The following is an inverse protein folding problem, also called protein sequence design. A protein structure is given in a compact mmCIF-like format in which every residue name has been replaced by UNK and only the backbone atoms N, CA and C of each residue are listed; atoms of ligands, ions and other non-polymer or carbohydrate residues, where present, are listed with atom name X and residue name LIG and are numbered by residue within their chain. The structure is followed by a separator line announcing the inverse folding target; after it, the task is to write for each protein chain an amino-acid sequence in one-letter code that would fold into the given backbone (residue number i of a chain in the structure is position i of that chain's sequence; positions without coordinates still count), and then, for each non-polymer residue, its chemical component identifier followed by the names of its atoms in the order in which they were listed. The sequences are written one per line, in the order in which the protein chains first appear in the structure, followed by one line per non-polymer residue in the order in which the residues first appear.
data_IF_530775939807
#
_entry.id   IF_530775939807
#
_cell.length_a   1.000
_cell.length_b   1.000
_cell.length_c   1.000
_cell.angle_alpha   90.00
_cell.angle_beta   90.00
_cell.angle_gamma   90.00
#
_symmetry.space_group_name_H-M   'P 1'
#
loop_
_entity.id
_entity.type
_entity.pdbx_description
1 polymer ?
#
# COMPACT_ATOMS: atom_id res chain seq x y z
N UNK A 1 7.37 26.69 -2.07
CA UNK A 1 8.21 25.92 -2.81
C UNK A 1 8.11 24.40 -1.81
N UNK A 2 7.67 23.18 -2.16
CA UNK A 2 7.79 22.27 -1.55
C UNK A 2 9.07 21.49 -1.48
N UNK A 3 9.71 22.12 -0.44
CA UNK A 3 11.09 21.65 -0.91
C UNK A 3 11.40 20.64 0.23
N UNK A 4 12.56 19.72 0.27
CA UNK A 4 13.14 18.91 1.12
C UNK A 4 13.03 19.13 2.44
N UNK A 5 11.84 19.87 3.38
CA UNK A 5 11.85 20.59 4.44
C UNK A 5 11.42 19.47 5.56
N UNK A 6 11.03 19.70 6.26
CA UNK A 6 11.09 19.38 7.71
C UNK A 6 10.04 18.62 7.52
N UNK A 7 10.34 16.99 8.12
CA UNK A 7 9.43 15.55 8.31
C UNK A 7 8.47 16.53 9.87
N UNK A 8 7.06 15.79 9.57
CA UNK A 8 6.03 16.37 10.47
C UNK A 8 5.92 15.01 11.04
N UNK A 9 5.96 14.59 12.25
CA UNK A 9 5.19 13.25 12.73
C UNK A 9 3.49 13.73 13.39
N UNK A 10 2.79 13.65 12.75
CA UNK A 10 1.37 13.31 13.25
C UNK A 10 1.24 11.77 14.03
N UNK A 11 0.16 11.87 15.35
CA UNK A 11 0.18 11.02 16.19
C UNK A 11 -1.97 10.89 15.95
N UNK A 12 -2.05 9.78 16.16
CA UNK A 12 -3.59 9.50 15.84
C UNK A 12 -4.06 8.10 16.51
N UNK A 13 -5.15 8.26 16.83
CA UNK A 13 -5.88 6.74 17.28
C UNK A 13 -6.89 6.30 16.10
N UNK A 14 -5.99 5.08 15.58
CA UNK A 14 -6.56 4.01 14.71
C UNK A 14 -8.01 3.53 14.99
N UNK A 15 -7.42 3.05 16.09
CA UNK A 15 -8.82 2.75 17.54
C UNK A 15 -9.03 2.84 18.47
N UNK A 16 -9.71 2.59 19.15
CA UNK A 16 -9.41 2.63 21.11
C UNK A 16 -8.57 1.85 21.30
N UNK A 17 -7.23 2.15 22.05
CA UNK A 17 -5.99 1.80 22.62
C UNK A 17 -5.34 0.88 21.60
N UNK A 18 -5.12 2.00 19.90
CA UNK A 18 -4.39 1.73 19.20
C UNK A 18 -3.61 3.06 18.30
N UNK A 19 -2.47 3.67 19.42
CA UNK A 19 -2.10 4.47 18.89
C UNK A 19 -1.04 4.92 17.95
N UNK A 20 -1.31 5.35 16.73
CA UNK A 20 -0.18 5.15 15.34
C UNK A 20 0.73 6.36 15.11
N UNK A 21 1.43 7.04 14.08
CA UNK A 21 1.83 7.99 13.73
C UNK A 21 2.26 7.58 12.16
N UNK A 22 2.47 8.85 11.13
CA UNK A 22 2.50 9.65 10.20
C UNK A 22 3.66 10.17 9.96
N UNK A 23 4.60 10.15 9.25
CA UNK A 23 5.14 10.68 8.83
C UNK A 23 5.21 11.22 7.22
N UNK A 24 4.89 12.81 7.52
CA UNK A 24 4.89 13.42 6.10
C UNK A 24 5.65 14.74 5.96
N UNK A 25 6.11 14.58 4.82
CA UNK A 25 6.61 15.68 3.96
C UNK A 25 6.59 16.66 3.24
N UNK A 26 6.78 17.68 2.65
CA UNK A 26 6.61 17.97 1.60
C UNK A 26 5.60 19.05 1.78
N UNK A 27 4.96 19.23 2.78
CA UNK A 27 3.54 20.53 3.43
C UNK A 27 4.08 21.41 3.41
N UNK A 28 3.56 22.99 3.19
CA UNK A 28 3.18 24.14 3.25
C UNK A 28 2.93 24.23 4.86
N UNK A 29 4.66 24.74 5.94
CA UNK A 29 4.24 24.97 7.13
C UNK A 29 3.93 26.19 7.58
N UNK A 30 3.47 26.91 6.64
CA UNK A 30 3.04 28.67 7.13
C UNK A 30 1.58 28.47 7.17
N UNK A 31 0.56 27.54 7.13
CA UNK A 31 -0.74 27.56 6.83
C UNK A 31 -1.09 26.55 8.28
N UNK A 32 -2.23 27.07 9.20
CA UNK A 32 -2.67 25.92 9.94
C UNK A 32 -2.98 24.63 8.70
N UNK A 33 -4.09 25.18 8.14
CA UNK A 33 -4.59 24.01 6.91
C UNK A 33 -4.21 24.45 5.69
N UNK A 34 -2.85 23.41 5.08
CA UNK A 34 -2.31 23.41 4.08
C UNK A 34 -3.14 22.89 2.99
N UNK A 35 -2.78 23.96 1.74
CA UNK A 35 -3.64 23.49 0.15
C UNK A 35 -2.26 21.99 0.09
N UNK A 36 -3.33 20.92 -0.38
CA UNK A 36 -2.32 19.93 -0.86
C UNK A 36 -3.09 19.04 -1.79
N UNK A 37 -2.84 18.96 -2.89
CA UNK A 37 -3.79 18.43 -3.85
C UNK A 37 -3.39 17.07 -4.79
N UNK A 38 -2.51 16.75 -4.66
CA UNK A 38 -0.98 15.67 -4.94
C UNK A 38 -0.53 15.27 -3.29
N UNK A 39 -1.26 14.19 -2.69
CA UNK A 39 -0.83 13.00 -1.88
C UNK A 39 -0.18 11.51 -2.23
N UNK A 40 1.17 11.40 -1.96
CA UNK A 40 1.59 10.01 -1.97
C UNK A 40 1.33 9.01 -0.63
N UNK A 41 1.16 7.82 -0.21
CA UNK A 41 1.44 7.64 0.85
C UNK A 41 1.93 6.42 0.43
N UNK A 42 3.06 6.15 1.00
CA UNK A 42 3.96 4.94 1.17
C UNK A 42 3.89 4.31 2.02
N UNK A 43 3.80 2.77 1.67
CA UNK A 43 3.72 1.81 2.79
C UNK A 43 5.30 0.37 2.84
N UNK A 44 5.81 0.21 4.00
CA UNK A 44 6.78 -0.69 3.67
C UNK A 44 6.95 -1.53 4.72
N UNK A 45 6.64 -2.57 4.96
CA UNK A 45 6.59 -3.11 6.15
C UNK A 45 8.03 -3.84 6.82
N UNK A 46 8.55 -3.78 5.42
CA UNK A 46 10.23 -3.92 6.10
C UNK A 46 11.61 -3.06 6.39
N UNK A 47 10.70 -2.15 6.14
CA UNK A 47 11.82 -0.75 6.23
C UNK A 47 11.11 0.13 6.92
N UNK A 48 12.23 0.85 8.08
CA UNK A 48 11.96 2.17 9.13
C UNK A 48 11.48 2.87 8.35
N UNK A 49 10.07 3.63 8.63
CA UNK A 49 9.62 4.72 8.15
C UNK A 49 10.29 6.14 7.95
N UNK A 50 11.41 6.47 8.42
CA UNK A 50 12.30 8.04 8.12
C UNK A 50 13.04 6.80 7.04
N UNK A 51 13.89 5.38 6.68
CA UNK A 51 14.37 5.46 5.40
C UNK A 51 13.29 5.33 4.01
N UNK A 52 12.20 4.61 4.30
CA UNK A 52 10.76 4.91 3.61
C UNK A 52 10.94 5.98 3.28
N UNK A 53 10.74 7.05 4.09
CA UNK A 53 10.09 8.93 3.48
C UNK A 53 11.82 9.35 2.96
N UNK A 54 12.55 8.56 2.89
CA UNK A 54 14.28 9.18 2.16
C UNK A 54 14.56 8.19 1.31
N UNK A 55 13.73 7.22 0.84
CA UNK A 55 13.86 6.56 -0.78
C UNK A 55 13.99 7.07 -1.97
N UNK A 56 14.73 6.57 -2.47
CA UNK A 56 14.48 7.07 -4.25
C UNK A 56 13.26 7.54 -4.96
N UNK A 57 12.39 7.02 -4.39
CA UNK A 57 10.79 7.07 -4.74
C UNK A 57 10.21 8.18 -3.97
N UNK A 58 10.63 8.44 -2.89
CA UNK A 58 9.40 9.31 -2.14
C UNK A 58 10.95 10.82 -2.18
N UNK A 59 12.03 10.79 -2.95
CA UNK A 59 12.08 11.81 -2.95
C UNK A 59 11.77 12.05 -4.83
N UNK A 60 11.80 11.46 -5.70
CA UNK A 60 10.98 11.51 -7.11
C UNK A 60 10.05 12.26 -6.46
N UNK A 61 8.87 11.52 -5.95
CA UNK A 61 7.52 12.01 -5.75
C UNK A 61 7.80 13.59 -5.04
N UNK A 62 8.26 13.79 -3.75
CA UNK A 62 8.56 15.09 -3.65
C UNK A 62 9.35 16.43 -4.63
N UNK A 63 10.26 15.60 -5.32
CA UNK A 63 10.60 16.54 -6.62
C UNK A 63 9.46 16.98 -7.84
N UNK A 64 8.34 15.94 -7.92
CA UNK A 64 6.96 15.80 -8.61
C UNK A 64 5.84 16.66 -7.70
N UNK A 65 6.05 17.07 -6.86
CA UNK A 65 5.52 17.90 -6.11
C UNK A 65 4.26 17.42 -5.51
N UNK A 66 4.28 15.85 -5.04
CA UNK A 66 3.62 15.42 -3.94
C UNK A 66 3.78 15.67 -2.71
N UNK A 67 2.91 16.22 -1.76
CA UNK A 67 3.86 15.93 -0.30
C UNK A 67 3.09 14.07 -0.53
N UNK A 68 4.96 13.57 0.73
CA UNK A 68 3.74 12.56 0.78
C UNK A 68 4.42 11.90 2.29
N UNK A 69 3.75 10.77 2.65
CA UNK A 69 3.16 10.63 3.91
C UNK A 69 3.73 8.85 3.85
N UNK A 70 4.05 8.51 5.20
CA UNK A 70 4.29 7.12 5.80
C UNK A 70 3.90 6.60 6.80
N UNK A 71 2.93 6.23 6.48
CA UNK A 71 2.17 5.68 7.67
C UNK A 71 2.47 4.40 8.29
N UNK A 72 2.79 4.54 9.75
CA UNK A 72 2.68 3.22 10.65
C UNK A 72 2.10 2.72 10.78
N UNK A 73 2.00 1.45 10.66
CA UNK A 73 0.73 0.52 11.07
C UNK A 73 1.23 -0.23 12.41
N UNK A 74 -0.04 -0.90 12.71
CA UNK A 74 0.30 -1.73 13.53
C UNK A 74 0.71 -2.66 13.55
N UNK A 75 1.48 -3.41 14.67
CA UNK A 75 2.45 -4.53 14.75
C UNK A 75 3.74 -4.45 13.31
N UNK A 76 4.03 -3.22 13.45
CA UNK A 76 4.87 -3.31 12.49
C UNK A 76 6.00 -2.02 13.09
N UNK A 77 7.36 -2.35 12.46
CA UNK A 77 8.56 -1.44 12.62
C UNK A 77 8.61 -1.25 14.25
N UNK A 78 8.44 0.25 14.69
CA UNK A 78 8.68 0.21 15.86
C UNK A 78 7.50 -0.10 16.54
N UNK A 79 6.31 -0.14 16.82
CA UNK A 79 4.89 -0.78 16.87
C UNK A 79 4.93 -2.59 16.61
N UNK A 80 6.25 -3.04 16.24
CA UNK A 80 6.45 -4.78 16.64
C UNK A 80 6.18 -5.19 18.03
N UNK A 81 5.85 -6.74 18.16
CA UNK A 81 6.01 -6.76 19.16
C UNK A 81 7.46 -7.77 19.27
N UNK A 82 8.08 -7.64 20.72
CA UNK A 82 9.62 -8.51 20.47
C UNK A 82 9.54 -9.74 20.01
N UNK A 83 8.81 -10.81 20.83
CA UNK A 83 8.49 -11.95 20.77
C UNK A 83 7.06 -12.41 19.39
N UNK A 84 6.92 -11.13 18.29
CA UNK A 84 6.09 -11.81 17.44
C UNK A 84 6.43 -12.66 16.39
N UNK A 85 7.55 -12.51 16.26
CA UNK A 85 7.96 -13.69 15.44
C UNK A 85 8.08 -15.42 15.79
N UNK A 86 7.70 -15.75 14.98
CA UNK A 86 8.17 -17.53 15.17
C UNK A 86 8.19 -18.28 13.61
N UNK A 87 9.14 -18.67 13.36
CA UNK A 87 9.65 -19.47 12.73
C UNK A 87 10.33 -18.27 11.17
N UNK A 88 9.33 -18.21 10.06
CA UNK A 88 9.81 -17.32 9.13
C UNK A 88 8.63 -16.17 9.07
N UNK A 89 7.61 -16.51 10.26
CA UNK A 89 6.65 -15.18 9.56
C UNK A 89 7.17 -14.04 10.77
N UNK A 90 7.19 -13.09 10.52
CA UNK A 90 7.49 -11.60 11.77
C UNK A 90 6.88 -11.34 12.32
N UNK A 91 5.44 -11.70 11.98
CA UNK A 91 3.74 -10.93 12.55
C UNK A 91 3.15 -12.34 13.49
N UNK A 92 3.84 -13.35 13.74
CA UNK A 92 2.69 -14.24 13.38
C UNK A 92 2.12 -14.93 14.68
N UNK A 93 2.49 -13.90 16.28
CA UNK A 93 1.62 -14.28 17.42
C UNK A 93 0.77 -13.12 17.17
N UNK A 94 0.68 -11.79 16.14
CA UNK A 94 0.00 -10.58 16.51
C UNK A 94 -1.17 -11.35 15.02
N UNK A 95 -0.85 -11.98 14.33
CA UNK A 95 -1.73 -12.43 12.98
C UNK A 95 -2.82 -13.53 13.69
N UNK A 96 -1.75 -14.27 14.48
CA UNK A 96 -2.80 -15.26 15.15
C UNK A 96 -3.82 -14.73 15.82
N UNK A 97 -3.35 -14.06 17.30
CA UNK A 97 -4.68 -13.20 17.95
C UNK A 97 -5.61 -12.73 17.27
N UNK A 98 -5.10 -11.85 16.00
CA UNK A 98 -5.82 -11.21 15.19
C UNK A 98 -7.06 -12.30 14.69
N UNK A 99 -6.80 -13.53 14.06
CA UNK A 99 -7.57 -14.08 13.79
C UNK A 99 -8.39 -15.13 14.87
N UNK A 100 -7.91 -15.14 15.98
CA UNK A 100 -9.00 -15.59 17.41
C UNK A 100 -10.01 -14.65 17.59
N UNK A 101 -9.98 -13.15 17.43
CA UNK A 101 -10.76 -12.10 17.65
C UNK A 101 -11.75 -12.01 16.44
N UNK A 102 -11.73 -12.36 14.90
CA UNK A 102 -12.19 -12.89 14.03
C UNK A 102 -11.66 -11.67 13.25
N UNK A 103 -10.86 -10.69 13.05
CA UNK A 103 -10.35 -9.68 12.52
C UNK A 103 -8.72 -9.62 11.95
N UNK A 104 -8.83 -10.23 11.25
CA UNK A 104 -7.40 -10.59 10.54
C UNK A 104 -6.70 -9.44 10.13
N UNK A 105 -5.11 -9.55 10.31
CA UNK A 105 -4.36 -8.61 10.63
C UNK A 105 -4.38 -7.57 9.31
N UNK A 106 -4.73 -8.03 7.59
CA UNK A 106 -4.83 -7.23 6.86
C UNK A 106 -5.88 -6.61 6.68
N UNK A 107 -7.32 -6.61 7.39
CA UNK A 107 -8.19 -6.11 7.71
C UNK A 107 -8.37 -4.85 8.30
N UNK A 108 -7.09 -4.81 9.84
CA UNK A 108 -6.76 -3.95 10.60
C UNK A 108 -5.69 -3.04 9.98
N UNK A 109 -5.10 -3.47 9.22
CA UNK A 109 -3.93 -2.73 8.60
C UNK A 109 -4.64 -1.91 7.46
N UNK A 110 -5.54 -2.08 6.77
CA UNK A 110 -6.51 -1.91 5.97
C UNK A 110 -7.39 -0.74 6.65
N UNK A 111 -7.53 -0.98 7.91
CA UNK A 111 -8.23 0.29 8.51
C UNK A 111 -7.26 1.51 8.81
N UNK A 112 -5.98 0.69 9.02
CA UNK A 112 -5.06 2.26 10.23
C UNK A 112 -4.96 2.60 8.64
N UNK A 113 -4.79 2.51 7.41
CA UNK A 113 -4.41 3.43 5.71
C UNK A 113 -5.38 3.97 5.85
N UNK A 114 -6.90 3.91 6.20
CA UNK A 114 -7.66 5.08 5.90
C UNK A 114 -8.48 5.84 7.23
N UNK A 115 -7.82 5.66 8.50
CA UNK A 115 -7.93 6.20 9.58
C UNK A 115 -6.53 7.52 9.38
N UNK A 116 -5.32 6.90 8.71
CA UNK A 116 -4.17 7.61 8.19
C UNK A 116 -4.74 8.99 7.28
N UNK A 117 -5.78 8.61 6.23
CA UNK A 117 -6.06 9.33 5.46
C UNK A 117 -7.17 10.36 5.94
N UNK A 118 -8.16 10.19 7.19
CA UNK A 118 -8.70 10.64 7.72
C UNK A 118 -8.09 11.72 8.57
N UNK A 119 -7.16 11.92 9.20
CA UNK A 119 -6.25 12.41 9.91
C UNK A 119 -5.37 13.33 8.65
N UNK A 120 -5.06 13.09 7.68
CA UNK A 120 -4.42 13.79 6.26
C UNK A 120 -5.50 14.35 6.23
N UNK A 121 -6.61 14.25 5.81
CA UNK A 121 -7.87 15.28 5.24
C UNK A 121 -8.01 15.83 6.06
N UNK A 122 -8.45 15.93 7.20
CA UNK A 122 -8.64 16.83 8.22
C UNK A 122 -7.68 17.85 8.69
N UNK A 123 -6.53 17.39 8.04
CA UNK A 123 -5.42 18.24 8.20
C UNK A 123 -5.18 19.57 7.07
N UNK A 124 -5.59 18.82 6.11
CA UNK A 124 -5.61 20.10 4.66
C UNK A 124 -7.09 20.69 4.69
N UNK A 125 -6.63 21.67 3.81
CA UNK A 125 -7.74 22.67 3.47
C UNK A 125 -8.98 21.95 2.95
N UNK A 126 -8.44 20.51 1.86
CA UNK A 126 -9.46 20.01 1.33
C UNK A 126 -8.96 17.87 1.30
N UNK A 127 -9.47 17.21 0.98
CA UNK A 127 -9.14 15.78 0.59
C UNK A 127 -8.16 15.97 -0.54
N UNK A 128 -7.08 15.70 -1.08
CA UNK A 128 -6.04 15.62 -1.95
C UNK A 128 -7.40 15.43 -3.40
N UNK A 129 -6.86 15.82 -4.28
CA UNK A 129 -7.89 15.60 -5.48
C UNK A 129 -6.87 14.27 -6.27
N UNK A 130 -5.67 13.91 -6.13
CA UNK A 130 -4.78 12.70 -5.99
C UNK A 130 -4.25 11.97 -4.97
N UNK A 131 -4.85 10.96 -4.35
CA UNK A 131 -4.04 10.25 -3.47
C UNK A 131 -3.83 9.25 -4.59
N UNK A 132 -2.14 9.20 -4.34
CA UNK A 132 -1.83 7.64 -4.67
C UNK A 132 -1.03 6.91 -3.34
N UNK A 133 -1.50 5.46 -3.75
CA UNK A 133 -1.13 4.53 -2.31
C UNK A 133 0.19 3.54 -3.14
N UNK A 134 1.11 3.59 -2.50
CA UNK A 134 1.75 2.46 -3.18
C UNK A 134 2.55 1.56 -1.59
N UNK A 135 2.15 0.12 -2.08
CA UNK A 135 2.87 -0.71 -1.09
C UNK A 135 3.78 -1.58 -1.66
N UNK A 136 4.81 -1.47 -0.67
CA UNK A 136 5.98 -2.36 -1.58
C UNK A 136 5.91 -3.46 -0.63
N UNK A 137 6.80 -4.83 -1.40
CA UNK A 137 6.91 -6.30 -1.04
C UNK A 137 5.32 -6.56 -0.60
N UNK A 138 5.07 -7.34 0.73
CA UNK A 138 3.97 -7.69 1.77
C UNK A 138 2.50 -6.34 1.51
N UNK A 139 3.39 -5.18 1.52
CA UNK A 139 2.52 -4.04 1.58
C UNK A 139 1.57 -3.66 0.76
N UNK A 140 1.87 -4.58 -0.55
CA UNK A 140 1.56 -4.12 -2.03
C UNK A 140 -0.51 -4.88 -2.02
N UNK A 141 -0.47 -5.69 -1.22
CA UNK A 141 -1.84 -6.40 -0.61
C UNK A 141 -2.83 -5.30 0.19
N UNK A 142 -2.15 -4.50 1.34
CA UNK A 142 -3.10 -3.52 2.26
C UNK A 142 -3.31 -2.34 0.92
N UNK A 143 -2.25 -2.26 0.33
CA UNK A 143 -2.61 -1.06 -0.69
C UNK A 143 -3.28 -1.04 -1.60
N UNK A 144 -3.69 -2.38 -2.13
CA UNK A 144 -4.84 -2.68 -3.28
C UNK A 144 -6.36 -2.96 -2.58
N UNK A 145 -6.32 -3.57 -1.54
CA UNK A 145 -7.54 -3.63 -0.29
C UNK A 145 -8.05 -2.33 0.55
N UNK A 146 -6.85 -1.44 0.59
CA UNK A 146 -7.20 0.30 1.24
C UNK A 146 -7.71 0.66 -0.32
N UNK A 147 -7.36 0.54 -1.51
CA UNK A 147 -7.40 1.11 -2.77
C UNK A 147 -9.25 0.88 -3.24
N UNK A 148 -9.40 -0.36 -2.87
CA UNK A 148 -10.58 -1.17 -3.16
C UNK A 148 -11.76 -0.86 -2.03
N UNK A 149 -11.32 -0.56 -0.90
CA UNK A 149 -12.59 -0.13 -0.09
C UNK A 149 -12.36 1.52 0.31
N UNK A 150 -11.79 2.41 -0.45
CA UNK A 150 -11.88 3.27 -0.30
C UNK A 150 -11.55 4.90 -1.20
N UNK A 151 -12.56 4.86 -1.86
CA UNK A 151 -12.46 5.83 -3.54
C UNK A 151 -11.52 6.95 -3.31
N UNK A 152 -11.18 7.46 -2.34
CA UNK A 152 -10.41 8.85 -1.77
C UNK A 152 -9.15 8.21 -2.62
N UNK A 153 -8.73 7.09 -2.73
CA UNK A 153 -7.55 6.72 -3.16
C UNK A 153 -8.01 6.68 -4.67
N UNK A 154 -7.24 7.48 -5.38
CA UNK A 154 -7.23 7.63 -6.86
C UNK A 154 -6.53 6.83 -7.94
N UNK A 155 -4.87 6.46 -6.91
CA UNK A 155 -4.07 5.86 -7.97
C UNK A 155 -3.66 4.40 -7.05
N UNK A 156 -3.50 3.18 -6.95
CA UNK A 156 -2.97 2.01 -6.38
C UNK A 156 -1.79 1.57 -7.15
N UNK A 157 -0.70 1.25 -6.17
CA UNK A 157 0.45 0.66 -7.37
C UNK A 157 1.38 -0.30 -5.82
N UNK A 158 1.77 -1.05 -6.50
CA UNK A 158 2.45 -2.79 -5.83
C UNK A 158 3.78 -2.96 -6.54
N UNK A 159 4.63 -2.94 -5.92
CA UNK A 159 6.54 -3.41 -5.88
C UNK A 159 6.71 -4.49 -5.14
N UNK A 160 7.17 -5.64 -6.16
CA UNK A 160 7.31 -6.69 -6.00
C UNK A 160 6.46 -7.65 -5.11
N UNK A 161 5.06 -7.47 -5.17
CA UNK A 161 4.14 -8.10 -3.99
C UNK A 161 3.94 -9.23 -4.49
N UNK A 162 3.14 -10.10 -3.77
CA UNK A 162 2.33 -11.66 -3.66
C UNK A 162 1.09 -11.55 -4.90
N UNK A 163 1.52 -11.96 -6.24
CA UNK A 163 0.72 -11.87 -7.39
C UNK A 163 -0.53 -12.77 -7.27
N UNK A 164 -0.27 -13.60 -6.26
CA UNK A 164 -1.31 -15.02 -6.32
C UNK A 164 -0.96 -15.54 -4.63
N UNK A 165 -2.32 -15.96 -4.25
CA UNK A 165 -2.58 -16.40 -2.80
C UNK A 165 -2.77 -18.23 -3.08
N UNK A 166 -2.78 -18.38 -4.18
CA UNK A 166 -3.19 -19.68 -4.89
C UNK A 166 -1.59 -20.20 -5.33
N UNK A 167 -0.68 -20.83 -5.18
CA UNK A 167 0.29 -22.01 -4.68
C UNK A 167 0.63 -23.32 -4.57
N UNK A 168 0.91 -24.08 -5.34
CA UNK A 168 1.72 -25.40 -5.23
C UNK A 168 2.81 -25.50 -4.23
N UNK A 169 3.74 -24.63 -4.24
CA UNK A 169 4.42 -23.84 -2.88
C UNK A 169 4.68 -23.56 -1.65
N UNK A 170 5.07 -24.19 -0.73
CA UNK A 170 5.16 -23.27 0.36
C UNK A 170 5.16 -21.85 0.58
N UNK A 171 4.54 -20.98 1.07
CA UNK A 171 4.64 -20.21 1.43
C UNK A 171 6.17 -19.03 1.69
N UNK A 172 7.17 -18.12 1.59
CA UNK A 172 8.06 -17.85 1.54
C UNK A 172 7.99 -16.54 2.00
N UNK A 173 9.07 -15.79 2.50
CA UNK A 173 8.86 -13.76 2.48
C UNK A 173 7.75 -13.63 2.25
N UNK A 174 6.72 -13.77 3.05
CA UNK A 174 4.95 -13.28 3.11
C UNK A 174 4.78 -13.21 4.73
N UNK A 175 4.05 -12.34 5.01
CA UNK A 175 3.94 -12.03 6.16
C UNK A 175 2.79 -12.58 6.74
N UNK A 176 2.37 -13.66 8.18
CA UNK A 176 1.30 -14.22 8.37
C UNK A 176 -0.37 -13.51 7.76
N UNK A 177 -0.15 -11.99 8.42
CA UNK A 177 -1.17 -10.93 8.52
C UNK A 177 -1.91 -11.22 7.37
N UNK A 178 -1.41 -11.38 5.99
CA UNK A 178 -1.75 -11.50 4.68
C UNK A 178 -3.07 -12.46 4.38
N UNK A 179 -2.72 -13.56 5.37
CA UNK A 179 -3.29 -14.79 5.03
C UNK A 179 -4.80 -14.77 6.03
N UNK A 180 -5.63 -14.31 4.91
CA UNK A 180 -7.07 -14.07 5.41
C UNK A 180 -7.88 -15.41 5.65
N UNK A 181 -8.50 -15.92 6.45
CA UNK A 181 -9.44 -16.97 6.63
C UNK A 181 -10.42 -16.72 5.27
N UNK A 182 -10.65 -17.61 4.59
CA UNK A 182 -11.67 -17.28 3.30
C UNK A 182 -11.76 -16.41 2.46
N UNK A 183 -10.68 -15.91 2.21
CA UNK A 183 -10.26 -15.23 1.28
C UNK A 183 -10.60 -15.26 -0.07
N UNK A 184 -9.51 -16.96 -0.76
CA UNK A 184 -10.25 -17.18 -1.82
C UNK A 184 -11.57 -17.53 -2.15
N UNK A 185 -11.95 -17.74 -1.24
CA UNK A 185 -13.69 -18.66 -1.48
C UNK A 185 -14.22 -17.61 -1.54
N UNK A 186 -14.33 -16.12 -0.74
CA UNK A 186 -15.33 -15.24 -0.25
C UNK A 186 -15.12 -13.82 -1.13
N UNK A 187 -13.87 -13.55 -1.15
CA UNK A 187 -13.30 -12.11 -2.06
C UNK A 187 -12.85 -12.57 -3.66
N UNK A 188 -11.87 -13.74 -3.55
CA UNK A 188 -11.12 -13.81 -4.95
C UNK A 188 -9.22 -13.75 -4.31
N UNK A 189 -8.90 -14.08 -5.46
CA UNK A 189 -7.55 -13.52 -5.64
C UNK A 189 -6.81 -12.10 -5.90
N UNK A 190 -5.53 -11.94 -5.47
CA UNK A 190 -4.92 -10.66 -5.85
C UNK A 190 -5.19 -10.01 -6.59
N UNK A 191 -5.45 -10.55 -7.93
CA UNK A 191 -5.86 -10.21 -9.27
C UNK A 191 -7.25 -9.31 -8.96
N UNK A 192 -8.34 -10.11 -8.79
CA UNK A 192 -9.63 -9.85 -8.02
C UNK A 192 -9.67 -8.79 -7.24
N UNK A 193 -8.76 -8.56 -6.59
CA UNK A 193 -8.60 -7.57 -5.15
C UNK A 193 -8.80 -6.04 -6.33
N UNK A 194 -7.18 -6.35 -7.07
CA UNK A 194 -7.26 -5.24 -8.25
C UNK A 194 -8.11 -4.79 -9.05
N UNK A 195 -8.69 -5.59 -9.78
CA UNK A 195 -10.09 -5.35 -10.53
C UNK A 195 -11.24 -4.31 -9.70
N UNK A 196 -11.12 -4.55 -8.48
CA UNK A 196 -12.49 -3.58 -7.57
C UNK A 196 -12.06 -2.45 -8.05
N UNK A 197 -10.73 -1.67 -7.82
CA UNK A 197 -10.62 -0.96 -7.89
C UNK A 197 -10.84 0.19 -9.24
N UNK A 198 -11.15 -0.71 -10.75
CA UNK A 198 -11.28 -0.23 -11.96
C UNK A 198 -12.52 0.63 -11.17
N UNK A 199 -12.56 2.37 -12.26
CA UNK A 199 -11.92 2.16 -13.11
C UNK A 199 -10.97 3.07 -12.83
N UNK A 200 -10.05 3.33 -11.47
CA UNK A 200 -9.27 3.97 -11.09
C UNK A 200 -7.78 3.52 -11.38
N UNK A 201 -6.33 3.86 -11.22
CA UNK A 201 -5.63 3.87 -12.29
C UNK A 201 -5.09 3.04 -10.86
N UNK A 202 -4.12 1.57 -11.39
CA UNK A 202 -3.47 0.50 -10.87
C UNK A 202 -2.63 0.13 -11.57
N UNK A 203 -1.73 0.65 -10.76
CA UNK A 203 0.03 -0.11 -11.62
C UNK A 203 0.78 -1.43 -10.87
N UNK A 204 0.67 -2.50 -11.26
CA UNK A 204 1.39 -3.38 -10.48
C UNK A 204 3.16 -3.38 -11.22
N UNK A 205 3.99 -3.48 -10.17
CA UNK A 205 5.39 -3.64 -11.10
C UNK A 205 6.32 -4.68 -10.11
N UNK A 206 6.77 -5.68 -10.89
CA UNK A 206 7.09 -7.15 -10.72
C UNK A 206 5.94 -7.46 -10.04
N UNK A 207 6.09 -8.84 -9.19
CA UNK A 207 5.60 -10.11 -8.17
C UNK A 207 6.46 -11.06 -8.31
N UNK A 208 5.88 -11.50 -7.01
CA UNK A 208 6.48 -12.68 -6.53
C UNK A 208 5.33 -13.81 -6.06
N UNK A 209 5.65 -15.38 -6.26
CA UNK A 209 4.73 -16.53 -5.94
C UNK A 209 4.92 -16.44 -4.53
N UNK A 210 3.59 -17.47 -4.40
CA UNK A 210 4.08 -17.48 -2.72
C UNK A 210 5.39 -18.16 -2.33
N UNK A 211 6.03 -18.80 -3.10
CA UNK A 211 7.20 -19.05 -2.14
C UNK A 211 8.40 -18.07 -2.68
N UNK A 212 7.65 -17.11 -3.11
CA UNK A 212 8.75 -15.60 -2.70
C UNK A 212 9.49 -15.79 -4.08
N UNK A 213 9.66 -15.95 -5.12
CA UNK A 213 10.07 -16.28 -6.27
C UNK A 213 9.61 -15.19 -7.08
N UNK A 214 10.59 -14.26 -7.71
CA UNK A 214 9.93 -13.33 -8.95
C UNK A 214 9.67 -13.35 -10.14
N UNK A 215 8.52 -13.32 -10.47
CA UNK A 215 7.51 -13.71 -11.45
C UNK A 215 8.40 -12.66 -12.79
N UNK A 216 9.03 -13.34 -14.12
CA UNK A 216 9.29 -12.58 -14.48
C UNK A 216 8.66 -12.58 -16.30
N UNK A 217 8.54 -11.25 -17.05
CA UNK A 217 7.91 -11.29 -18.35
C UNK A 217 7.14 -11.49 -18.31
N UNK A 218 6.40 -12.32 -19.24
CA UNK A 218 4.81 -11.93 -19.51
C UNK A 218 4.03 -13.05 -18.59
N UNK A 219 4.72 -13.56 -17.73
CA UNK A 219 3.89 -14.57 -16.54
C UNK A 219 3.15 -13.40 -15.73
N UNK A 220 3.24 -12.27 -15.45
CA UNK A 220 3.35 -11.73 -14.46
C UNK A 220 1.43 -10.80 -15.25
N UNK A 221 2.00 -10.43 -16.16
CA UNK A 221 0.66 -10.09 -17.17
C UNK A 221 -0.14 -10.96 -17.28
N UNK A 222 0.13 -12.42 -17.16
CA UNK A 222 -1.02 -13.26 -17.65
C UNK A 222 -1.79 -13.95 -15.95
N UNK A 223 -1.03 -13.28 -15.11
CA UNK A 223 -1.30 -13.50 -13.58
C UNK A 223 -2.73 -12.45 -13.07
N UNK A 224 -2.54 -11.40 -14.05
CA UNK A 224 -3.37 -10.23 -13.93
C UNK A 224 -4.56 -10.20 -15.06
N UNK A 225 -4.51 -10.93 -15.94
CA UNK A 225 -5.24 -10.68 -17.48
C UNK A 225 -7.14 -10.42 -16.93
N UNK A 226 -7.61 -11.28 -15.61
CA UNK A 226 -8.73 -11.14 -15.20
C UNK A 226 -9.33 -9.26 -14.40
N UNK A 227 -7.90 -8.78 -14.13
CA UNK A 227 -8.03 -7.31 -14.09
C UNK A 227 -8.16 -6.63 -15.09
N UNK A 228 -7.04 -7.14 -15.99
CA UNK A 228 -6.97 -6.37 -17.21
C UNK A 228 -8.78 -6.17 -17.79
N UNK A 229 -8.78 -7.15 -17.90
CA UNK A 229 -10.78 -7.76 -18.82
C UNK A 229 -11.68 -6.59 -17.96
N UNK A 230 -11.26 -6.76 -16.58
CA UNK A 230 -12.53 -6.00 -15.90
C UNK A 230 -12.40 -4.26 -16.30
N UNK A 231 -10.62 -3.90 -16.27
CA UNK A 231 -10.68 -2.79 -16.59
C UNK A 231 -11.13 -2.21 -18.39
N UNK A 232 -10.72 -3.40 -19.26
CA UNK A 232 -11.32 -3.11 -20.30
C UNK A 232 -12.86 -2.89 -20.38
N UNK A 233 -13.75 -3.67 -19.67
CA UNK A 233 -15.63 -3.83 -19.88
C UNK A 233 -15.62 -2.67 -19.14
N UNK A 234 -15.00 -1.82 -18.62
CA UNK A 234 -15.03 -0.17 -18.18
C UNK A 234 -14.90 1.20 -19.02
N UNK A 235 -13.92 0.34 -20.50
CA UNK A 235 -13.60 1.16 -21.27
C UNK A 235 -12.05 1.92 -20.29
N UNK A 236 -11.84 1.87 -19.56
CA UNK A 236 -10.37 2.03 -18.38
C UNK A 236 -9.17 1.24 -18.54
N UNK A 237 -8.97 0.55 -19.81
CA UNK A 237 -7.89 -0.20 -19.96
C UNK A 237 -6.36 0.60 -19.70
N UNK A 238 -6.34 1.91 -20.41
CA UNK A 238 -5.38 2.57 -20.27
C UNK A 238 -4.94 3.32 -18.54
N UNK A 239 -5.75 2.97 -17.29
CA UNK A 239 -5.52 3.20 -16.33
C UNK A 239 -4.81 2.06 -15.53
N UNK A 240 -5.14 0.47 -16.12
CA UNK A 240 -4.30 -0.63 -15.45
C UNK A 240 -2.94 -0.39 -16.58
N UNK A 241 -1.94 -1.04 -15.73
CA UNK A 241 -0.42 -1.60 -16.34
C UNK A 241 -0.04 -2.61 -15.47
N UNK A 242 1.00 -2.96 -16.39
CA UNK A 242 2.00 -4.19 -15.19
C UNK A 242 3.17 -4.37 -15.65
N UNK A 243 4.04 -4.29 -14.95
CA UNK A 243 5.63 -3.56 -15.50
C UNK A 243 6.58 -5.01 -14.58
N UNK A 244 6.64 -6.26 -15.06
CA UNK A 244 7.50 -7.08 -14.95
C UNK A 244 8.66 -7.28 -14.08
N UNK A 245 9.47 -6.10 -15.26
CA UNK A 245 10.81 -5.96 -14.97
C UNK A 245 11.41 -4.12 -14.35
N UNK A 246 10.62 -3.27 -14.26
CA UNK A 246 10.61 -2.53 -14.25
C UNK A 246 10.66 -1.81 -12.96
N UNK A 247 10.91 -0.42 -12.31
CA UNK A 247 11.17 0.71 -11.81
C UNK A 247 9.67 1.12 -11.57
N UNK A 248 8.87 1.10 -10.54
CA UNK A 248 7.74 2.10 -10.46
C UNK A 248 7.77 3.18 -11.11
N UNK A 249 9.09 3.66 -10.74
CA UNK A 249 9.23 5.20 -11.56
C UNK A 249 9.57 5.41 -13.04
N UNK A 250 9.48 3.96 -13.70
CA UNK A 250 9.53 4.27 -14.99
C UNK A 250 8.23 4.74 -15.56
N UNK A 251 7.27 4.01 -15.03
CA UNK A 251 5.51 4.08 -15.67
C UNK A 251 5.20 5.71 -15.47
N UNK A 252 5.88 6.25 -14.33
CA UNK A 252 5.72 7.45 -14.15
C UNK A 252 6.00 8.62 -15.55
N UNK A 253 6.11 8.45 -16.37
CA UNK A 253 6.23 9.51 -17.11
C UNK A 253 5.78 10.81 -16.60
N UNK A 254 6.65 11.75 -16.81
CA UNK A 254 6.51 13.17 -15.87
C UNK A 254 5.12 14.00 -17.38
N UNK A 255 3.94 13.68 -17.18
CA UNK A 255 3.03 14.66 -18.00
C UNK A 255 3.36 16.44 -17.95
N UNK A 256 4.92 16.36 -18.87
CA UNK A 256 4.84 17.93 -18.51
C UNK A 256 3.34 18.90 -19.08
#
# INVERSE_FOLDING_TARGET
EIGTGNTLIETFSSEPGIRLSILLRGVPLTSPTPKVDRLAMLLDLEQDSDKTLNSDLAKKLLADGWAVAVPELRAVGRFALPSDKIGHAPDHNTAEWSLWIGRPLLGQWTWDVRRALDVLAGRFAKVPSEVLLVGNSTAGLIALSSAALDERITQAATINSLASYVTDEPYRNQRLGLMVPGILRDVGDVQHIAALIAPRKVTIVGGVTGGGQAIHGDDLAKQFRATHDIFATQSASKQFRVQPDGQFLDGHETTR
#
